data_IF_385362106311
#
_entry.id   IF_385362106311
#
_cell.length_a   1.000
_cell.length_b   1.000
_cell.length_c   1.000
_cell.angle_alpha   90.00
_cell.angle_beta   90.00
_cell.angle_gamma   90.00
#
_symmetry.space_group_name_H-M   'P 1'
#
loop_
_entity.id
_entity.type
_entity.pdbx_description
1 polymer ?
#
# COMPACT_ATOMS: atom_id res chain seq x y z
N UNK A 1 -15.18 -2.40 8.99
CA UNK A 1 -14.15 -2.82 9.97
C UNK A 1 -13.00 -2.42 9.71
N UNK A 2 -11.99 -2.13 10.89
CA UNK A 2 -11.35 -0.66 10.67
C UNK A 2 -10.32 -1.55 11.00
N UNK A 3 -9.39 -1.25 8.97
CA UNK A 3 -8.17 -2.17 9.02
C UNK A 3 -6.76 -1.50 9.98
N UNK A 4 -7.20 -0.39 10.40
CA UNK A 4 -5.57 -0.05 11.47
C UNK A 4 -5.95 -0.18 13.00
N UNK A 5 -4.80 -0.97 13.33
CA UNK A 5 -4.65 -1.44 14.54
C UNK A 5 -4.03 -0.78 15.73
N UNK A 6 -3.72 -0.56 16.69
CA UNK A 6 -3.24 0.41 17.49
C UNK A 6 -1.90 -0.22 17.90
N UNK A 7 -0.51 -0.14 18.27
CA UNK A 7 0.85 -0.92 18.18
C UNK A 7 0.16 -1.79 19.95
N UNK A 8 -0.79 -0.79 20.57
CA UNK A 8 -0.98 -1.39 22.17
C UNK A 8 -2.02 -2.66 21.60
N UNK A 9 -3.08 -2.70 20.74
CA UNK A 9 -3.54 -4.02 20.19
C UNK A 9 -3.01 -5.23 19.78
N UNK A 10 -2.04 -4.51 19.25
CA UNK A 10 -0.98 -5.99 18.73
C UNK A 10 -0.23 -6.17 19.84
N UNK A 11 0.41 -5.63 20.37
CA UNK A 11 1.26 -5.85 21.99
C UNK A 11 -0.31 -7.29 22.95
N UNK A 12 -1.09 -7.02 23.12
CA UNK A 12 -1.90 -7.61 23.64
C UNK A 12 -2.28 -9.12 22.90
N UNK A 13 -1.78 -9.00 21.89
CA UNK A 13 -1.93 -9.98 21.04
C UNK A 13 -1.10 -10.97 20.45
N UNK A 14 0.01 -10.67 20.54
CA UNK A 14 1.53 -11.05 20.78
C UNK A 14 1.92 -12.29 20.05
N UNK A 15 0.87 -13.24 20.84
CA UNK A 15 1.27 -14.69 21.08
C UNK A 15 0.09 -15.42 20.63
N UNK A 16 -0.88 -14.86 20.18
CA UNK A 16 -2.07 -15.62 19.49
C UNK A 16 -1.77 -16.08 18.81
N UNK A 17 -2.04 -17.90 18.43
CA UNK A 17 -1.50 -18.66 17.27
C UNK A 17 -2.21 -18.52 16.27
N UNK A 18 -3.01 -17.61 15.76
CA UNK A 18 -3.54 -17.72 14.53
C UNK A 18 -3.12 -16.09 14.00
N UNK A 19 -2.02 -15.28 14.80
CA UNK A 19 -2.18 -13.92 14.31
C UNK A 19 -0.55 -14.05 13.67
N UNK A 20 -0.35 -13.84 12.55
CA UNK A 20 1.08 -13.07 12.01
C UNK A 20 1.51 -11.84 11.68
N UNK A 21 2.81 -11.41 12.38
CA UNK A 21 2.82 -9.98 12.41
C UNK A 21 4.11 -10.00 10.77
N UNK A 22 3.78 -9.25 9.79
CA UNK A 22 4.55 -9.16 9.13
C UNK A 22 5.75 -7.80 9.37
N UNK A 23 6.77 -7.97 9.12
CA UNK A 23 7.93 -6.70 8.63
C UNK A 23 7.84 -6.71 7.25
N UNK A 24 7.26 -5.18 7.40
CA UNK A 24 7.20 -4.77 5.55
C UNK A 24 8.72 -3.70 5.26
N UNK A 25 9.27 -3.59 6.43
CA UNK A 25 10.24 -2.32 6.30
C UNK A 25 11.19 -2.54 5.15
N UNK A 26 11.27 -2.09 4.17
CA UNK A 26 12.40 -1.65 2.96
C UNK A 26 12.51 0.29 2.80
N UNK A 27 13.60 0.54 1.83
CA UNK A 27 14.16 1.43 1.55
C UNK A 27 14.45 1.59 -0.09
N UNK A 28 13.98 2.41 -0.41
CA UNK A 28 13.82 2.45 -1.92
C UNK A 28 15.56 3.04 -2.54
N UNK A 29 16.34 2.36 -3.21
CA UNK A 29 17.43 2.19 -3.93
C UNK A 29 18.00 2.19 -2.78
N UNK A 30 17.73 0.95 -1.21
CA UNK A 30 18.82 0.48 -0.63
C UNK A 30 18.02 -0.95 -0.62
N UNK A 31 18.31 -1.80 -0.97
CA UNK A 31 17.19 -3.28 -1.34
C UNK A 31 17.62 -4.16 0.11
N UNK A 32 18.48 -4.19 0.60
CA UNK A 32 18.93 -4.81 1.95
C UNK A 32 18.69 -4.66 3.02
N UNK A 33 18.31 -3.29 3.13
CA UNK A 33 18.23 -2.21 4.18
C UNK A 33 17.21 -2.48 5.27
N UNK A 34 16.06 -3.38 4.51
CA UNK A 34 14.73 -3.78 5.62
C UNK A 34 15.19 -4.45 5.68
N UNK A 35 15.64 -5.83 5.48
CA UNK A 35 16.12 -7.34 5.72
C UNK A 35 17.12 -7.21 6.57
N UNK A 36 18.15 -6.19 6.70
CA UNK A 36 19.34 -6.20 7.78
C UNK A 36 18.55 -5.45 9.27
N UNK A 37 17.78 -4.37 8.99
CA UNK A 37 17.04 -4.11 9.74
C UNK A 37 16.04 -5.06 11.23
N UNK A 38 15.24 -5.80 10.38
CA UNK A 38 14.69 -7.12 10.48
C UNK A 38 15.54 -7.87 10.90
N UNK A 39 16.61 -8.67 10.90
CA UNK A 39 17.58 -9.36 11.82
C UNK A 39 18.25 -8.80 12.43
N UNK A 40 18.20 -7.32 12.62
CA UNK A 40 18.86 -6.63 13.74
C UNK A 40 17.56 -6.78 14.59
N UNK A 41 16.46 -6.40 14.74
CA UNK A 41 15.06 -6.07 15.68
C UNK A 41 14.23 -5.89 14.84
N UNK A 42 13.25 -6.61 15.39
CA UNK A 42 12.13 -6.92 14.74
C UNK A 42 11.09 -7.27 15.79
N UNK A 43 9.24 -6.89 15.65
CA UNK A 43 8.27 -7.30 16.77
C UNK A 43 8.61 -8.84 16.91
N UNK A 44 8.29 -9.37 18.60
CA UNK A 44 8.65 -11.04 18.73
C UNK A 44 7.38 -11.62 17.60
N UNK A 45 8.01 -12.65 17.09
CA UNK A 45 7.36 -14.11 16.00
C UNK A 45 7.27 -13.05 14.57
N UNK A 46 7.72 -11.99 14.21
CA UNK A 46 7.24 -11.23 13.45
C UNK A 46 8.06 -11.98 12.69
N UNK A 47 7.52 -11.65 10.93
CA UNK A 47 7.89 -12.68 9.80
C UNK A 47 8.70 -11.71 8.55
N UNK A 48 9.39 -11.86 7.61
CA UNK A 48 9.86 -10.38 6.90
C UNK A 48 9.41 -10.67 5.26
N UNK A 49 8.44 -9.45 5.09
CA UNK A 49 8.01 -9.70 3.03
C UNK A 49 8.91 -8.69 2.48
N UNK A 50 9.58 -8.68 1.87
CA UNK A 50 10.21 -7.72 1.20
C UNK A 50 9.69 -7.48 0.15
N UNK A 51 9.52 -5.68 -0.26
CA UNK A 51 8.75 -5.28 -1.37
C UNK A 51 9.25 -5.96 -2.72
N UNK A 52 10.62 -5.96 -3.22
CA UNK A 52 11.09 -6.32 -4.18
C UNK A 52 11.06 -7.69 -4.81
N UNK A 53 11.40 -8.59 -3.85
CA UNK A 53 11.49 -9.83 -3.78
C UNK A 53 9.98 -10.63 -3.58
N UNK A 54 9.14 -10.21 -2.69
CA UNK A 54 8.11 -10.81 -2.36
C UNK A 54 6.87 -9.75 -2.51
N UNK A 55 6.37 -8.74 -2.88
CA UNK A 55 5.44 -7.82 -2.97
C UNK A 55 5.34 -7.63 -4.34
N UNK A 56 6.34 -7.54 -5.15
CA UNK A 56 6.02 -7.19 -6.35
C UNK A 56 6.48 -8.51 -7.34
N UNK A 57 6.83 -8.23 -8.60
CA UNK A 57 7.11 -8.79 -9.81
C UNK A 57 8.44 -8.55 -10.19
N UNK A 58 8.99 -9.14 -11.31
CA UNK A 58 10.39 -8.24 -11.60
C UNK A 58 9.54 -7.22 -12.91
N UNK A 59 10.43 -6.05 -12.83
CA UNK A 59 9.94 -4.95 -13.71
C UNK A 59 10.23 -5.45 -15.24
N UNK A 60 9.36 -4.75 -15.78
CA UNK A 60 9.11 -5.33 -17.15
C UNK A 60 9.15 -4.08 -18.08
N UNK A 61 9.03 -3.70 -18.94
CA UNK A 61 8.81 -3.06 -20.11
C UNK A 61 7.51 -1.84 -19.56
N UNK A 62 6.24 -2.28 -19.19
CA UNK A 62 5.24 -1.87 -18.50
C UNK A 62 4.95 -2.85 -17.25
N UNK A 63 4.07 -2.68 -16.55
CA UNK A 63 3.35 -2.83 -15.35
C UNK A 63 4.25 -1.79 -14.08
N UNK A 64 5.09 -0.42 -14.43
CA UNK A 64 5.43 0.25 -13.38
C UNK A 64 6.27 -0.49 -12.85
N UNK A 65 7.49 0.34 -11.82
CA UNK A 65 8.34 -0.59 -11.24
C UNK A 65 7.66 -1.16 -10.35
N UNK A 66 6.86 -1.55 -9.34
CA UNK A 66 6.40 -1.97 -8.67
C UNK A 66 5.28 -2.90 -8.75
N UNK A 67 5.40 -4.00 -10.24
CA UNK A 67 4.50 -4.26 -10.70
C UNK A 67 3.99 -5.33 -9.76
N UNK A 68 2.58 -5.99 -9.84
CA UNK A 68 1.40 -7.13 -9.07
C UNK A 68 2.30 -8.06 -9.18
N UNK A 69 2.92 -8.85 -8.19
CA UNK A 69 2.92 -9.82 -7.92
C UNK A 69 2.76 -11.32 -8.90
N UNK A 70 3.65 -12.41 -9.09
CA UNK A 70 2.45 -13.18 -9.80
C UNK A 70 1.75 -14.31 -8.55
N UNK A 71 0.41 -14.89 -9.23
CA UNK A 71 -0.01 -14.88 -7.54
C UNK A 71 0.39 -16.15 -7.18
N UNK A 72 0.86 -17.37 -7.87
CA UNK A 72 1.52 -18.29 -7.45
C UNK A 72 2.62 -18.38 -6.63
N UNK A 73 3.59 -17.23 -7.16
CA UNK A 73 4.44 -16.56 -6.25
C UNK A 73 4.40 -16.26 -4.98
N UNK A 74 3.61 -14.83 -5.05
CA UNK A 74 2.74 -14.41 -3.61
C UNK A 74 2.35 -15.69 -3.19
N UNK A 75 1.74 -16.42 -3.24
CA UNK A 75 1.06 -17.72 -2.35
C UNK A 75 2.07 -18.67 -1.72
N UNK A 76 2.95 -18.56 -2.57
CA UNK A 76 4.34 -19.07 -1.96
C UNK A 76 5.07 -18.96 -0.96
N UNK A 77 4.76 -17.13 -1.44
CA UNK A 77 5.86 -16.25 -0.28
C UNK A 77 4.96 -15.88 0.91
N UNK A 78 3.53 -16.21 0.86
CA UNK A 78 2.30 -15.92 2.30
C UNK A 78 2.61 -17.47 3.03
N UNK A 79 2.49 -18.82 1.90
CA UNK A 79 2.62 -20.10 2.67
C UNK A 79 4.05 -19.92 3.36
N UNK A 80 4.90 -19.75 3.26
CA UNK A 80 6.31 -19.43 3.91
C UNK A 80 6.05 -18.34 4.64
N UNK A 81 5.56 -17.74 4.91
CA UNK A 81 5.50 -16.76 5.88
C UNK A 81 4.71 -17.26 7.06
N UNK A 82 3.49 -18.59 7.04
CA UNK A 82 3.00 -18.69 7.69
C UNK A 82 1.72 -18.24 7.84
N UNK A 83 1.34 -17.53 6.51
CA UNK A 83 0.38 -17.29 5.99
C UNK A 83 -0.97 -18.13 5.79
N UNK A 84 -1.92 -18.36 6.26
CA UNK A 84 -3.01 -19.42 5.48
C UNK A 84 -4.55 -18.11 5.65
N UNK A 85 -5.69 -18.96 4.74
CA UNK A 85 -6.79 -18.30 4.81
C UNK A 85 -7.76 -17.77 5.88
N UNK A 86 -7.04 -18.35 7.11
CA UNK A 86 -7.52 -18.24 8.65
C UNK A 86 -6.83 -17.22 9.46
N UNK A 87 -5.41 -17.50 9.00
CA UNK A 87 -4.92 -16.16 9.72
C UNK A 87 -5.56 -15.08 9.87
N UNK A 88 -5.05 -14.10 11.10
CA UNK A 88 -4.84 -12.72 11.38
C UNK A 88 -3.82 -12.18 11.12
N UNK A 89 -3.48 -11.13 10.01
CA UNK A 89 -2.05 -10.61 9.37
C UNK A 89 -2.07 -9.52 9.94
N UNK A 90 -0.75 -8.79 10.49
CA UNK A 90 -0.83 -7.26 10.51
C UNK A 90 0.56 -7.01 10.30
N UNK A 91 0.18 -6.17 9.27
CA UNK A 91 1.31 -5.51 8.40
C UNK A 91 1.89 -4.37 9.29
N UNK A 92 3.16 -4.11 9.56
CA UNK A 92 3.78 -2.70 9.71
C UNK A 92 5.37 -2.34 9.25
N UNK A 93 5.62 -1.17 9.04
CA UNK A 93 6.63 -0.47 8.58
C UNK A 93 7.47 0.26 9.27
N UNK A 94 8.59 0.94 8.71
CA UNK A 94 8.58 2.28 9.47
C UNK A 94 8.94 3.48 8.81
N UNK A 95 7.52 3.44 7.57
CA UNK A 95 7.64 4.12 7.16
C UNK A 95 6.05 4.88 6.51
N UNK A 96 5.44 5.16 7.82
CA UNK A 96 4.54 6.07 8.14
C UNK A 96 3.41 4.64 7.09
N UNK A 97 3.47 3.40 7.32
CA UNK A 97 2.77 2.23 6.67
C UNK A 97 3.03 2.44 4.99
N UNK A 98 3.24 2.89 4.30
CA UNK A 98 3.43 2.63 3.20
C UNK A 98 3.46 1.58 2.73
N UNK A 99 4.46 0.56 2.93
CA UNK A 99 4.76 -1.07 2.47
C UNK A 99 3.92 -2.07 3.22
N UNK A 100 4.02 -1.51 4.72
CA UNK A 100 2.42 -2.54 5.20
C UNK A 100 1.04 -1.86 4.72
N UNK A 101 0.79 -0.66 4.13
CA UNK A 101 -0.51 -0.69 3.13
C UNK A 101 -1.00 -1.62 1.97
N UNK A 102 0.64 -1.88 1.36
CA UNK A 102 0.71 -3.10 -0.14
C UNK A 102 0.58 -3.66 0.22
N UNK A 103 1.53 -4.66 1.59
CA UNK A 103 0.72 -5.98 1.70
C UNK A 103 -0.66 -6.08 2.39
N UNK A 104 -1.11 -4.91 2.91
CA UNK A 104 -2.62 -4.80 2.92
C UNK A 104 -3.52 -5.06 2.04
N UNK A 105 -3.15 -4.77 0.75
CA UNK A 105 -3.88 -4.17 -0.13
C UNK A 105 -3.91 -5.57 -1.01
N UNK A 106 -2.98 -6.48 -1.15
CA UNK A 106 -2.31 -7.80 -1.88
C UNK A 106 -3.37 -8.54 -0.95
N UNK A 107 -3.17 -8.56 0.33
CA UNK A 107 -4.09 -9.65 0.79
C UNK A 107 -5.01 -9.48 0.66
N UNK A 108 -6.00 -8.07 0.43
CA UNK A 108 -7.23 -8.10 0.16
C UNK A 108 -7.90 -8.15 -1.26
N UNK A 109 -6.56 -8.03 -2.11
CA UNK A 109 -6.92 -8.54 -3.56
C UNK A 109 -6.89 -10.21 -3.56
N UNK A 110 -6.29 -10.75 -2.87
CA UNK A 110 -6.49 -12.17 -2.94
C UNK A 110 -7.67 -12.89 -2.12
N UNK A 111 -8.56 -11.95 -1.94
CA UNK A 111 -9.82 -12.38 -1.07
C UNK A 111 -9.55 -12.81 0.44
N UNK A 112 -8.41 -12.04 1.14
CA UNK A 112 -8.25 -12.21 2.44
C UNK A 112 -8.07 -10.43 3.26
N UNK A 113 -9.66 -11.29 4.14
CA UNK A 113 -9.96 -9.72 4.84
C UNK A 113 -9.56 -9.28 6.16
N UNK A 114 -9.07 -10.33 6.51
CA UNK A 114 -8.22 -10.17 8.06
C UNK A 114 -6.84 -9.93 8.13
N UNK A 115 -7.07 -8.55 7.60
CA UNK A 115 -5.51 -8.20 7.20
C UNK A 115 -5.66 -6.68 7.99
N UNK A 116 -4.92 -6.44 8.70
CA UNK A 116 -4.58 -4.83 9.55
C UNK A 116 -3.25 -4.54 9.17
N UNK A 117 -3.20 -2.92 8.87
CA UNK A 117 -1.66 -2.32 9.44
C UNK A 117 -1.80 -1.63 10.75
N UNK A 118 -0.51 -1.89 11.42
CA UNK A 118 -0.12 -1.48 12.87
C UNK A 118 0.12 0.40 12.27
N UNK A 119 -0.62 1.00 13.38
CA UNK A 119 -1.18 2.54 13.83
C UNK A 119 0.45 2.61 14.03
N UNK A 120 1.20 3.58 14.14
CA UNK A 120 2.55 4.12 13.70
C UNK A 120 3.47 2.99 13.41
N UNK A 121 5.11 3.34 13.19
CA UNK A 121 6.00 2.59 13.16
C UNK A 121 6.76 1.77 13.98
N UNK A 122 7.67 0.77 13.78
CA UNK A 122 8.51 -0.03 14.19
C UNK A 122 9.24 1.11 15.09
N UNK A 123 9.57 2.01 14.95
CA UNK A 123 9.92 3.07 15.61
C UNK A 123 9.77 3.46 16.85
N UNK A 124 8.07 3.73 16.81
CA UNK A 124 7.42 4.58 17.62
C UNK A 124 6.96 2.76 18.82
N UNK A 125 7.10 1.69 17.87
CA UNK A 125 6.66 0.47 19.15
C UNK A 125 7.98 0.66 19.80
N UNK A 126 9.46 0.44 19.61
CA UNK A 126 10.42 0.33 20.36
C UNK A 126 10.75 1.94 21.19
N UNK A 127 10.25 3.00 21.05
CA UNK A 127 9.73 4.37 21.67
C UNK A 127 9.13 3.93 22.87
N UNK A 128 8.42 2.83 22.81
CA UNK A 128 7.09 2.46 23.69
C UNK A 128 7.37 1.65 24.90
N UNK A 129 8.80 1.46 24.68
CA UNK A 129 9.65 0.13 25.15
C UNK A 129 8.92 -1.06 24.68
N UNK A 130 8.19 -1.58 23.95
CA UNK A 130 7.40 -2.42 23.95
C UNK A 130 8.60 -3.86 23.39
N UNK A 131 8.39 -5.21 23.33
CA UNK A 131 9.07 -6.06 23.42
C UNK A 131 9.98 -6.05 21.90
N UNK A 132 11.04 -6.47 21.33
CA UNK A 132 11.54 -6.84 20.37
C UNK A 132 12.44 -7.96 20.51
N UNK A 133 12.50 -8.16 19.42
CA UNK A 133 13.34 -9.81 18.94
C UNK A 133 14.39 -9.88 17.89
N UNK A 134 15.53 -10.06 17.69
CA UNK A 134 15.97 -10.73 16.94
C UNK A 134 16.06 -12.36 16.55
N UNK A 135 15.28 -13.11 16.96
CA UNK A 135 15.48 -14.52 16.69
C UNK A 135 14.60 -14.89 15.84
N UNK A 136 15.14 -15.67 14.76
CA UNK A 136 15.11 -16.34 13.53
C UNK A 136 13.97 -17.65 14.17
N UNK A 137 13.07 -17.45 13.99
CA UNK A 137 12.36 -18.32 13.73
C UNK A 137 12.08 -19.64 13.04
N UNK A 138 11.72 -21.03 12.96
CA UNK A 138 11.23 -21.45 12.07
C UNK A 138 9.73 -21.36 11.70
N UNK A 139 9.40 -20.97 10.81
CA UNK A 139 7.85 -20.89 10.73
C UNK A 139 7.51 -22.17 9.80
N UNK A 140 6.33 -22.73 10.45
CA UNK A 140 5.44 -23.82 10.12
C UNK A 140 5.04 -23.12 8.85
N UNK A 141 4.51 -23.42 7.37
CA UNK A 141 4.38 -23.42 5.84
C UNK A 141 3.02 -23.51 6.56
N UNK A 142 2.10 -22.42 6.23
CA UNK A 142 0.54 -22.64 5.82
C UNK A 142 -0.09 -22.66 4.10
N UNK A 143 -1.52 -23.30 4.28
CA UNK A 143 -2.02 -23.21 2.91
C UNK A 143 -2.88 -21.49 2.63
N UNK A 144 -2.77 -21.49 1.37
CA UNK A 144 -3.56 -19.88 1.09
C UNK A 144 -3.83 -20.04 -0.41
N UNK A 145 -5.68 -20.41 -0.27
CA UNK A 145 -5.91 -20.14 -1.68
C UNK A 145 -6.45 -18.73 -2.32
N UNK A 146 -5.77 -18.57 -2.77
CA UNK A 146 -5.94 -17.30 -3.60
C UNK A 146 -7.73 -17.04 -4.03
N UNK A 147 -8.17 -16.02 -3.93
CA UNK A 147 -9.42 -15.75 -4.41
C UNK A 147 -9.54 -14.44 -5.12
N UNK A 148 -8.88 -13.85 -6.39
CA UNK A 148 -8.60 -12.83 -6.52
C UNK A 148 -9.93 -12.16 -6.59
N UNK A 149 -9.80 -11.00 -6.58
CA UNK A 149 -10.83 -9.81 -6.75
C UNK A 149 -10.15 -8.84 -7.55
N UNK A 150 -10.39 -9.17 -8.90
CA UNK A 150 -10.20 -8.29 -9.95
C UNK A 150 -10.92 -6.68 -10.22
N UNK A 151 -12.16 -7.04 -9.36
CA UNK A 151 -12.42 -5.35 -9.41
C UNK A 151 -12.25 -4.10 -8.88
N UNK A 152 -10.53 -4.80 -8.02
CA UNK A 152 -9.74 -3.75 -7.11
C UNK A 152 -8.67 -2.76 -8.01
N UNK A 153 -8.49 -3.96 -8.91
CA UNK A 153 -7.15 -3.20 -9.80
C UNK A 153 -7.54 -3.07 -11.23
N UNK A 154 -6.83 -2.09 -12.01
CA UNK A 154 -7.25 -1.09 -12.75
C UNK A 154 -6.13 -1.12 -13.71
N UNK A 155 -6.37 -1.44 -14.92
CA UNK A 155 -5.37 -2.17 -16.31
C UNK A 155 -4.82 -0.26 -16.74
N UNK A 156 -3.79 -0.12 -17.45
CA UNK A 156 -3.64 0.93 -18.31
C UNK A 156 -4.63 1.44 -19.27
N UNK A 157 -4.90 0.39 -20.42
CA UNK A 157 -6.09 0.28 -20.87
C UNK A 157 -7.82 1.24 -20.03
N UNK A 158 -8.09 0.30 -18.93
CA UNK A 158 -9.13 0.93 -18.57
C UNK A 158 -9.34 2.12 -17.86
N UNK A 159 -7.79 2.36 -17.48
CA UNK A 159 -7.44 4.37 -17.08
C UNK A 159 -7.62 5.66 -18.33
N UNK A 160 -7.12 4.51 -19.25
CA UNK A 160 -7.16 5.14 -20.99
C UNK A 160 -8.75 5.73 -21.05
N UNK A 161 -9.50 4.18 -21.19
CA UNK A 161 -11.24 4.65 -21.17
C UNK A 161 -11.44 5.37 -20.64
N UNK A 162 -11.46 5.66 -18.74
CA UNK A 162 -11.77 6.28 -17.95
C UNK A 162 -11.56 8.02 -17.96
N UNK A 163 -10.55 8.55 -18.68
CA UNK A 163 -10.18 9.57 -18.20
C UNK A 163 -11.15 11.00 -18.70
N UNK A 164 -12.22 10.42 -19.27
CA UNK A 164 -13.19 11.72 -19.23
C UNK A 164 -14.78 11.02 -19.22
N UNK A 165 -14.78 9.87 -18.67
CA UNK A 165 -16.12 9.55 -18.07
C UNK A 165 -16.44 9.80 -16.88
N UNK A 166 -17.92 10.59 -16.86
CA UNK A 166 -17.77 11.31 -15.68
C UNK A 166 -18.21 9.83 -14.43
N UNK A 167 -18.64 10.32 -13.19
CA UNK A 167 -18.43 9.37 -12.05
C UNK A 167 -17.14 8.55 -12.13
N UNK A 168 -15.96 8.95 -12.88
CA UNK A 168 -15.08 8.40 -12.23
C UNK A 168 -14.08 9.80 -11.86
N UNK A 169 -12.79 9.20 -10.56
CA UNK A 169 -12.09 10.69 -10.38
C UNK A 169 -10.56 9.48 -10.14
N UNK A 170 -9.28 10.03 -10.55
CA UNK A 170 -8.35 9.82 -10.62
C UNK A 170 -7.76 10.25 -9.62
N UNK A 171 -6.95 9.69 -8.78
CA UNK A 171 -6.03 10.03 -7.60
C UNK A 171 -4.74 10.14 -7.49
N UNK A 172 -3.88 11.02 -7.51
CA UNK A 172 -2.86 10.62 -7.05
C UNK A 172 -2.14 10.94 -6.12
N UNK A 173 -1.32 10.24 -6.07
CA UNK A 173 -1.25 9.76 -3.89
C UNK A 173 0.55 10.67 -4.01
N UNK A 174 1.08 10.79 -4.83
CA UNK A 174 2.69 11.41 -4.64
C UNK A 174 2.34 12.88 -3.83
N UNK A 175 4.15 13.57 -3.74
CA UNK A 175 3.84 14.66 -3.62
C UNK A 175 3.07 15.51 -4.66
N UNK A 176 3.02 16.72 -3.98
CA UNK A 176 2.52 17.62 -4.76
C UNK A 176 2.98 18.16 -6.08
N UNK A 177 4.46 18.84 -5.89
CA UNK A 177 5.43 18.78 -6.68
C UNK A 177 6.02 18.16 -7.76
N UNK A 178 5.58 16.77 -7.46
CA UNK A 178 5.56 15.63 -8.20
C UNK A 178 4.59 14.91 -9.21
N UNK A 179 3.34 15.29 -8.43
CA UNK A 179 2.17 16.28 -9.17
C UNK A 179 2.19 16.61 -10.52
N UNK A 180 2.26 17.75 -9.59
CA UNK A 180 2.83 19.06 -10.48
C UNK A 180 3.43 19.27 -11.66
N UNK A 181 4.25 18.23 -11.66
CA UNK A 181 5.59 18.26 -12.76
C UNK A 181 6.76 19.24 -12.35
N UNK A 182 6.79 19.72 -11.29
CA UNK A 182 7.41 20.94 -11.07
C UNK A 182 9.11 20.12 -10.52
N UNK A 183 9.31 18.53 -9.88
CA UNK A 183 10.51 18.10 -9.70
C UNK A 183 9.83 16.60 -9.70
N UNK A 184 10.81 15.82 -10.34
CA UNK A 184 10.73 14.39 -10.64
C UNK A 184 12.34 13.75 -10.61
N UNK A 185 12.58 13.24 -9.35
CA UNK A 185 13.81 12.58 -8.78
C UNK A 185 13.59 11.47 -9.41
N UNK A 186 12.47 10.42 -9.88
CA UNK A 186 12.80 9.20 -9.91
C UNK A 186 12.43 8.47 -11.53
N UNK A 187 11.22 9.20 -11.89
CA UNK A 187 10.47 8.65 -13.00
C UNK A 187 11.10 9.90 -14.48
N UNK A 188 11.29 9.13 -15.93
CA UNK A 188 11.80 10.17 -17.04
C UNK A 188 10.92 11.31 -17.20
N UNK A 189 9.71 11.28 -16.92
CA UNK A 189 8.64 12.32 -17.47
C UNK A 189 8.46 12.73 -15.71
N UNK A 190 7.80 13.79 -15.93
CA UNK A 190 7.14 14.83 -14.68
C UNK A 190 5.97 15.00 -15.73
N UNK A 191 5.12 15.37 -14.12
CA UNK A 191 3.45 15.23 -14.08
C UNK A 191 3.04 14.78 -13.51
N UNK A 192 1.68 14.73 -14.18
CA UNK A 192 0.22 13.80 -13.53
C UNK A 192 -0.66 13.15 -14.80
N UNK A 193 -1.21 12.11 -15.01
CA UNK A 193 -2.40 11.69 -15.90
C UNK A 193 -3.65 12.85 -15.65
N UNK A 194 -3.70 13.29 -16.79
CA UNK A 194 -4.82 14.62 -17.18
C UNK A 194 -6.09 13.69 -16.19
N UNK A 195 -6.88 15.14 -15.85
CA UNK A 195 -7.92 15.25 -14.74
C UNK A 195 -7.47 14.25 -13.48
N UNK A 196 -6.31 13.54 -12.84
CA UNK A 196 -6.23 13.16 -11.70
C UNK A 196 -6.23 14.53 -11.17
N UNK A 197 -6.58 14.02 -9.41
CA UNK A 197 -6.13 15.37 -8.28
C UNK A 197 -5.25 14.74 -7.28
N UNK A 198 -4.80 15.09 -6.94
CA UNK A 198 -3.65 15.10 -5.79
C UNK A 198 -4.46 15.22 -4.42
N UNK A 199 -3.81 13.64 -3.82
CA UNK A 199 -3.81 13.60 -2.33
C UNK A 199 -3.02 12.78 -1.92
N UNK A 200 -1.83 13.78 -1.45
CA UNK A 200 -0.14 13.28 -0.58
C UNK A 200 -0.94 11.84 0.36
N UNK A 201 -0.45 10.98 -0.19
CA UNK A 201 -0.80 9.78 0.33
C UNK A 201 -0.17 10.18 2.51
N UNK A 202 0.82 10.61 2.69
CA UNK A 202 1.39 11.04 3.72
C UNK A 202 0.39 11.90 4.67
N UNK A 203 -0.63 12.84 3.70
CA UNK A 203 -1.78 13.70 4.66
C UNK A 203 -2.81 13.04 5.87
N UNK A 204 -2.72 11.10 5.33
CA UNK A 204 -3.50 10.45 5.38
C UNK A 204 -3.15 10.00 7.02
N UNK A 205 -2.16 11.18 7.50
CA UNK A 205 -1.52 10.82 9.08
C UNK A 205 -1.41 12.08 10.01
N UNK A 206 -1.62 12.15 11.30
CA UNK A 206 -1.36 13.53 11.93
C UNK A 206 0.57 13.61 11.87
N UNK A 207 0.77 14.66 12.68
CA UNK A 207 1.83 14.97 12.91
C UNK A 207 2.92 14.56 13.94
N UNK A 208 1.61 13.77 15.11
CA UNK A 208 2.64 12.43 15.39
C UNK A 208 3.10 11.56 14.83
N UNK A 209 2.74 11.27 13.48
CA UNK A 209 3.04 9.81 12.73
C UNK A 209 1.72 9.08 12.89
N UNK A 210 0.91 9.36 13.70
CA UNK A 210 -0.26 8.28 13.90
C UNK A 210 -1.40 8.72 12.61
N UNK A 211 -1.61 7.08 12.44
CA UNK A 211 -3.22 7.25 11.29
C UNK A 211 -4.33 8.34 11.57
N UNK A 212 -4.53 9.26 10.70
CA UNK A 212 -6.06 9.97 11.14
C UNK A 212 -7.11 9.06 11.51
N UNK A 213 -8.07 9.05 12.15
CA UNK A 213 -9.46 8.70 12.66
C UNK A 213 -10.27 8.31 11.28
N UNK A 214 -10.98 7.16 10.99
CA UNK A 214 -12.11 7.03 10.18
C UNK A 214 -12.82 8.49 10.22
N UNK A 215 -13.36 9.04 10.92
CA UNK A 215 -13.82 10.65 10.44
C UNK A 215 -13.01 11.71 10.07
N UNK A 216 -11.65 11.62 10.50
CA UNK A 216 -10.54 12.93 9.96
C UNK A 216 -10.42 12.34 8.40
N UNK A 217 -10.49 10.99 8.24
CA UNK A 217 -10.09 10.72 6.93
C UNK A 217 -11.62 10.91 5.83
N UNK A 218 -12.69 10.90 7.07
CA UNK A 218 -14.02 11.09 5.96
C UNK A 218 -14.16 12.66 5.48
N UNK A 219 -13.20 13.76 6.52
CA UNK A 219 -13.47 15.09 6.30
C UNK A 219 -12.16 15.59 5.75
N UNK A 220 -11.49 14.66 4.87
CA UNK A 220 -10.30 14.83 4.33
C UNK A 220 -10.69 14.67 3.12
N UNK A 221 -11.77 13.46 3.01
CA UNK A 221 -12.12 13.56 1.15
C UNK A 221 -13.29 13.50 1.18
N UNK A 222 -14.03 14.84 2.06
CA UNK A 222 -15.42 15.75 1.92
C UNK A 222 -15.99 16.48 0.63
N UNK A 223 -15.05 16.71 -0.29
CA UNK A 223 -14.99 16.62 -1.32
C UNK A 223 -15.05 16.01 -2.36
N UNK A 224 -14.86 14.55 -2.21
CA UNK A 224 -15.37 13.60 -3.26
C UNK A 224 -16.54 12.76 -2.70
N UNK A 225 -17.16 12.84 -4.37
CA UNK A 225 -18.68 11.84 -4.73
C UNK A 225 -18.27 10.66 -4.27
N UNK A 226 -19.20 10.29 -3.21
CA UNK A 226 -19.23 8.53 -3.35
C UNK A 226 -19.94 7.37 -3.99
N UNK A 227 -20.67 8.22 -4.82
CA UNK A 227 -21.06 7.09 -6.04
C UNK A 227 -19.94 6.94 -6.77
N UNK A 228 -19.21 8.12 -7.18
CA UNK A 228 -18.06 7.76 -8.05
C UNK A 228 -17.56 6.88 -7.76
N UNK A 229 -16.34 5.94 -9.10
CA UNK A 229 -15.55 5.25 -9.15
C UNK A 229 -14.53 6.07 -8.53
N UNK A 230 -13.10 5.62 -7.71
CA UNK A 230 -12.10 6.51 -7.31
C UNK A 230 -11.22 5.35 -7.92
N UNK A 231 -9.99 5.77 -8.91
CA UNK A 231 -9.23 5.26 -9.24
C UNK A 231 -7.91 5.38 -8.73
N UNK A 232 -7.45 5.55 -7.71
CA UNK A 232 -5.94 5.79 -6.71
C UNK A 232 -4.91 5.25 -7.62
N UNK A 233 -3.63 6.20 -7.38
CA UNK A 233 -1.96 5.40 -8.21
C UNK A 233 -1.12 6.44 -7.45
N UNK A 234 -0.13 5.91 -7.90
CA UNK A 234 1.02 6.64 -7.47
C UNK A 234 2.41 6.95 -8.09
N UNK A 235 3.56 7.07 -7.96
CA UNK A 235 4.56 6.46 -8.37
C UNK A 235 4.88 5.26 -9.64
N UNK A 236 4.24 4.16 -8.47
CA UNK A 236 4.59 2.50 -8.69
C UNK A 236 3.71 1.51 -7.99
N UNK A 237 2.55 1.95 -7.64
CA UNK A 237 1.39 1.36 -6.64
C UNK A 237 1.44 0.85 -5.44
N UNK A 238 2.66 1.54 -4.74
CA UNK A 238 3.06 1.30 -3.45
C UNK A 238 2.37 2.45 -2.50
N UNK A 239 2.58 3.65 -2.37
CA UNK A 239 2.36 4.64 -1.49
C UNK A 239 0.69 4.69 -2.08
N UNK A 240 0.15 4.36 -2.90
CA UNK A 240 -1.41 4.86 -3.23
C UNK A 240 -2.41 3.58 -2.29
N UNK A 241 -1.76 2.61 -1.73
CA UNK A 241 -2.57 1.74 -1.08
C UNK A 241 -2.56 2.34 0.22
N UNK A 242 -1.86 3.35 1.03
CA UNK A 242 -2.63 4.05 1.85
C UNK A 242 -3.70 4.92 1.62
N UNK A 243 -3.65 5.40 0.45
CA UNK A 243 -5.02 6.29 0.58
C UNK A 243 -5.96 5.44 -0.23
N UNK A 244 -5.30 4.36 -0.44
CA UNK A 244 -6.79 3.42 -1.02
C UNK A 244 -7.60 2.95 0.43
N UNK A 245 -6.47 2.77 1.29
CA UNK A 245 -6.80 1.94 2.97
C UNK A 245 -7.89 3.33 3.69
N UNK A 246 -6.94 4.78 3.48
CA UNK A 246 -7.98 5.74 4.40
C UNK A 246 -9.31 5.92 3.66
N UNK A 247 -9.20 6.00 2.37
CA UNK A 247 -10.81 5.71 1.58
C UNK A 247 -11.54 4.87 1.88
N UNK A 248 -11.32 3.03 1.98
CA UNK A 248 -11.85 2.91 2.76
C UNK A 248 -11.83 3.11 4.25
N UNK A 249 -11.50 3.21 5.11
CA UNK A 249 -11.60 3.84 6.26
C UNK A 249 -12.74 4.90 6.44
N UNK A 250 -12.36 5.58 5.34
CA UNK A 250 -13.79 6.88 5.40
C UNK A 250 -14.95 6.45 4.81
N UNK A 251 -15.18 5.35 4.30
CA UNK A 251 -16.25 4.32 3.95
C UNK A 251 -16.34 4.70 2.75
N UNK A 252 -15.50 4.90 1.74
CA UNK A 252 -15.58 4.92 -0.12
C UNK A 252 -15.39 3.48 -0.23
N UNK A 253 -16.52 3.21 -1.12
CA UNK A 253 -17.01 1.09 -1.36
C UNK A 253 -16.74 1.35 -2.90
N UNK A 254 -16.36 2.12 -3.91
CA UNK A 254 -15.82 2.09 -5.09
C UNK A 254 -14.52 2.60 -5.36
N UNK A 255 -13.07 1.72 -4.30
CA UNK A 255 -11.99 2.00 -4.70
C UNK A 255 -11.20 1.01 -5.07
N UNK A 256 -10.58 1.65 -6.28
CA UNK A 256 -9.63 0.76 -6.87
C UNK A 256 -8.34 0.94 -6.98
N UNK A 257 -7.35 -0.06 -6.96
CA UNK A 257 -5.53 0.57 -7.76
C UNK A 257 -5.71 0.32 -8.97
N UNK A 258 -4.83 1.67 -9.66
CA UNK A 258 -3.87 1.56 -10.60
C UNK A 258 -2.70 1.37 -10.46
N UNK A 259 -2.24 -0.21 -10.17
CA UNK A 259 -1.16 -0.72 -9.26
C UNK A 259 0.31 -0.20 -10.48
N UNK A 260 0.14 -0.54 -11.54
CA UNK A 260 1.53 0.13 -12.68
C UNK A 260 1.54 1.74 -12.20
N UNK A 261 0.47 2.64 -11.74
CA UNK A 261 0.70 4.06 -11.96
C UNK A 261 1.66 4.69 -12.50
N UNK A 262 2.22 5.89 -12.09
CA UNK A 262 2.86 6.75 -13.01
C UNK A 262 3.94 6.16 -14.06
N UNK A 263 4.76 5.24 -13.25
CA UNK A 263 5.75 4.72 -14.16
C UNK A 263 5.72 3.75 -15.09
N UNK A 264 4.09 3.15 -14.71
CA UNK A 264 3.67 2.00 -15.93
C UNK A 264 3.08 3.10 -17.07
N UNK A 265 2.34 4.55 -16.77
CA UNK A 265 1.68 5.71 -17.49
C UNK A 265 2.97 6.29 -18.81
N UNK A 266 3.61 6.24 -17.98
CA UNK A 266 4.62 6.92 -18.81
C UNK A 266 5.64 6.04 -19.52
N UNK A 267 5.67 4.73 -19.27
CA UNK A 267 5.92 3.37 -20.57
C UNK A 267 5.32 3.57 -21.56
N UNK A 268 4.19 3.49 -21.82
CA UNK A 268 3.57 3.36 -23.29
C UNK A 268 3.42 4.72 -23.75
N UNK A 269 4.03 5.17 -24.92
CA UNK A 269 4.36 5.62 -25.71
C UNK A 269 2.60 6.75 -26.08
N UNK A 270 2.69 8.53 -26.36
CA UNK A 270 1.84 8.99 -26.70
C UNK A 270 0.52 8.81 -25.37
N UNK A 271 0.71 8.27 -24.29
CA UNK A 271 -0.19 8.46 -23.35
C UNK A 271 -0.01 10.19 -23.17
N UNK A 272 -1.18 10.94 -22.76
CA UNK A 272 -0.95 12.53 -22.18
C UNK A 272 -0.42 12.47 -20.74
N UNK A 273 0.13 13.52 -20.68
CA UNK A 273 0.71 14.04 -19.47
C UNK A 273 0.29 15.56 -19.07
N UNK A 274 -0.41 15.88 -18.27
CA UNK A 274 -0.71 16.76 -17.52
C UNK A 274 0.51 17.34 -16.27
N UNK A 275 0.74 18.70 -16.51
CA UNK A 275 1.35 19.56 -15.20
C UNK A 275 0.73 20.72 -14.77
N UNK A 276 0.74 20.92 -13.42
CA UNK A 276 0.17 21.80 -12.87
C UNK A 276 -1.18 21.28 -11.77
N UNK A 277 -1.70 22.19 -11.38
CA UNK A 277 -2.94 22.00 -10.05
C UNK A 277 -4.37 21.25 -11.14
N UNK A 278 -4.86 20.24 -11.14
CA UNK A 278 -6.41 20.24 -11.98
C UNK A 278 -7.08 19.85 -10.89
N UNK A 279 -8.42 19.58 -11.32
CA UNK A 279 -9.74 18.80 -10.58
C UNK A 279 -9.60 20.31 -9.66
N UNK A 280 -9.50 21.39 -9.51
CA UNK A 280 -10.48 22.29 -8.92
C UNK A 280 -11.40 23.06 -9.79
N UNK A 281 -12.98 22.59 -10.12
CA UNK A 281 -14.08 23.37 -10.92
C UNK A 281 -14.67 23.42 -9.78
#
# INVERSE_FOLDING_TARGET
MNAIVSKNWVLARLYEPDIVIADCRFLLGKPDVGREAYLEAHIPGAVYLDLEKDLSAPICEHGGRHPLPDIDKFVQSLSKAGIGNDTRVVAYDDQGGAMASRLWWLLRYLGHSTVYVMDEGFSAWQKASFPVSAEQKVIVPASFVPHPQVELVVSVEEVKAKLHTAGTMLIDSREAPRYRGEVEPIDPVAGHIPGAINRFWSEGRRADGSWKSPEEQAERFADLSRDDELIVYCGSGVTACPNVLALTEAGFDKVKLYAGSWSDWISYEGNPVATGEEGKQ
#
